data_IF_923753079460
#
_entry.id   IF_923753079460
#
_cell.length_a   1.000
_cell.length_b   1.000
_cell.length_c   1.000
_cell.angle_alpha   90.00
_cell.angle_beta   90.00
_cell.angle_gamma   90.00
#
_symmetry.space_group_name_H-M   'P 1'
#
loop_
_entity.id
_entity.type
_entity.pdbx_description
1 polymer ?
#
# COMPACT_ATOMS: atom_id res chain seq x y z
N UNK A 1 -25.28 -17.54 43.12
CA UNK A 1 -25.05 -19.14 42.74
C UNK A 1 -25.47 -19.66 40.67
N UNK A 2 -26.27 -18.44 40.18
CA UNK A 2 -26.65 -18.45 39.04
C UNK A 2 -25.80 -17.81 37.93
N UNK A 3 -25.40 -16.81 38.46
CA UNK A 3 -24.72 -16.00 37.40
C UNK A 3 -23.12 -15.92 37.00
N UNK A 4 -22.37 -17.54 37.90
CA UNK A 4 -21.07 -17.58 37.16
C UNK A 4 -21.89 -18.77 36.23
N UNK A 5 -23.05 -19.51 36.29
CA UNK A 5 -23.32 -20.05 35.11
C UNK A 5 -23.71 -19.51 33.82
N UNK A 6 -24.35 -18.61 33.92
CA UNK A 6 -24.69 -17.87 32.76
C UNK A 6 -22.94 -17.19 32.25
N UNK A 7 -22.33 -16.82 32.87
CA UNK A 7 -21.01 -16.23 32.42
C UNK A 7 -20.63 -17.01 31.68
N UNK A 8 -20.03 -18.31 32.52
CA UNK A 8 -19.39 -19.38 31.89
C UNK A 8 -20.10 -19.94 30.41
N UNK A 9 -21.80 -20.15 30.45
CA UNK A 9 -21.78 -20.61 29.03
C UNK A 9 -22.70 -19.97 28.32
N UNK A 10 -22.36 -18.66 28.63
CA UNK A 10 -22.04 -17.18 27.44
C UNK A 10 -20.72 -17.56 26.88
N UNK A 11 -19.29 -17.23 27.95
CA UNK A 11 -18.10 -17.70 27.47
C UNK A 11 -17.97 -18.98 26.55
N UNK A 12 -18.47 -20.24 26.40
CA UNK A 12 -18.51 -21.13 25.84
C UNK A 12 -19.15 -21.15 24.33
N UNK A 13 -19.86 -19.97 24.20
CA UNK A 13 -20.93 -19.89 23.23
C UNK A 13 -19.98 -19.05 21.96
N UNK A 14 -18.82 -18.54 22.46
CA UNK A 14 -17.89 -17.69 21.04
C UNK A 14 -17.15 -18.20 20.35
N UNK A 15 -17.62 -18.29 19.20
CA UNK A 15 -17.00 -19.00 18.09
C UNK A 15 -15.72 -18.70 18.42
N UNK A 16 -14.13 -19.75 17.47
CA UNK A 16 -13.55 -20.10 18.01
C UNK A 16 -12.30 -19.08 17.33
N UNK A 17 -11.01 -18.55 17.80
CA UNK A 17 -10.47 -17.32 17.09
C UNK A 17 -9.58 -17.84 15.65
N UNK A 18 -10.06 -16.67 14.98
CA UNK A 18 -9.18 -16.82 13.15
C UNK A 18 -7.70 -16.99 13.56
N UNK A 19 -7.05 -18.01 13.20
CA UNK A 19 -5.51 -18.10 13.31
C UNK A 19 -4.76 -17.10 12.50
N UNK A 20 -3.44 -17.47 12.62
CA UNK A 20 -2.48 -16.15 12.06
C UNK A 20 -2.69 -16.74 10.19
N UNK A 21 -2.58 -17.82 9.55
CA UNK A 21 -2.30 -18.08 8.48
C UNK A 21 -3.84 -18.19 7.45
N UNK A 22 -5.06 -18.24 7.97
CA UNK A 22 -6.48 -17.19 7.86
C UNK A 22 -6.45 -15.93 7.71
N UNK A 23 -6.04 -15.46 8.79
CA UNK A 23 -6.02 -13.52 8.80
C UNK A 23 -4.61 -13.18 7.72
N UNK A 24 -3.60 -13.98 7.59
CA UNK A 24 -2.89 -13.57 6.32
C UNK A 24 -3.30 -13.76 5.56
N UNK A 25 -3.77 -15.11 4.80
CA UNK A 25 -4.00 -15.11 3.65
C UNK A 25 -5.72 -14.28 3.29
N UNK A 26 -6.53 -13.87 4.22
CA UNK A 26 -7.62 -13.10 3.96
C UNK A 26 -7.12 -11.55 3.51
N UNK A 27 -6.00 -11.39 4.26
CA UNK A 27 -5.22 -10.16 3.77
C UNK A 27 -4.73 -9.89 2.76
N UNK A 28 -4.13 -11.06 2.19
CA UNK A 28 -3.74 -11.38 1.06
C UNK A 28 -4.84 -11.09 -0.50
N UNK A 29 -5.99 -11.79 -0.06
CA UNK A 29 -7.18 -11.87 -0.49
C UNK A 29 -7.68 -10.32 -0.87
N UNK A 30 -7.92 -9.28 -0.40
CA UNK A 30 -8.59 -8.23 0.45
C UNK A 30 -7.41 -7.26 -0.27
N UNK A 31 -6.09 -7.28 -0.37
CA UNK A 31 -5.03 -6.53 -0.95
C UNK A 31 -5.65 -6.82 -2.54
N UNK A 32 -5.64 -7.95 -2.91
CA UNK A 32 -5.71 -8.42 -4.64
C UNK A 32 -7.18 -7.60 -5.63
N UNK A 33 -8.16 -7.64 -4.29
CA UNK A 33 -9.62 -7.40 -4.37
C UNK A 33 -9.63 -5.94 -4.47
N UNK A 34 -8.45 -4.96 -3.96
CA UNK A 34 -8.58 -3.43 -4.19
C UNK A 34 -7.56 -3.06 -5.51
N UNK A 35 -6.12 -4.00 -5.09
CA UNK A 35 -5.33 -3.76 -6.43
C UNK A 35 -5.71 -4.13 -7.49
N UNK A 36 -6.45 -4.58 -8.19
CA UNK A 36 -6.64 -5.02 -9.53
C UNK A 36 -7.55 -4.04 -10.16
N UNK A 37 -8.71 -3.24 -9.15
CA UNK A 37 -9.48 -2.05 -9.48
C UNK A 37 -9.02 -1.12 -10.04
N UNK A 38 -8.00 -0.60 -8.96
CA UNK A 38 -6.90 0.38 -8.89
C UNK A 38 -5.62 0.36 -10.04
N UNK A 39 -5.03 -0.64 -10.10
CA UNK A 39 -4.61 -1.23 -11.66
C UNK A 39 -5.35 -1.14 -12.70
N UNK A 40 -5.93 -0.92 -12.99
CA UNK A 40 -6.87 -1.06 -14.23
C UNK A 40 -7.36 0.40 -14.47
N UNK A 41 -7.84 1.13 -13.04
CA UNK A 41 -8.32 2.55 -13.41
C UNK A 41 -6.95 3.22 -13.69
N UNK A 42 -5.68 3.11 -13.46
CA UNK A 42 -4.16 3.63 -13.60
C UNK A 42 -4.01 3.40 -14.82
N UNK A 43 -3.72 2.39 -15.11
CA UNK A 43 -3.80 2.23 -16.58
C UNK A 43 -4.95 2.93 -17.95
N UNK A 44 -6.29 2.67 -17.42
CA UNK A 44 -6.52 3.69 -18.03
C UNK A 44 -6.10 5.07 -17.72
N UNK A 45 -6.29 5.97 -17.01
CA UNK A 45 -5.74 6.91 -16.83
C UNK A 45 -4.66 7.55 -17.63
N UNK A 46 -3.47 6.22 -17.64
CA UNK A 46 -2.19 6.22 -18.24
C UNK A 46 -2.46 6.59 -19.81
N UNK A 47 -3.41 5.65 -20.53
CA UNK A 47 -3.80 5.70 -21.24
C UNK A 47 -4.61 7.21 -22.09
N UNK A 48 -5.62 7.62 -21.34
CA UNK A 48 -6.07 8.84 -21.40
C UNK A 48 -5.54 9.95 -21.53
N UNK A 49 -4.46 9.86 -20.48
CA UNK A 49 -3.69 11.00 -20.50
C UNK A 49 -2.23 11.13 -20.84
N UNK A 50 -2.25 10.21 -21.87
CA UNK A 50 -1.42 10.01 -22.60
C UNK A 50 0.45 9.54 -21.62
N UNK A 51 0.40 9.23 -21.04
CA UNK A 51 1.78 8.85 -19.60
C UNK A 51 1.42 10.13 -18.51
N UNK A 52 0.33 11.13 -18.43
CA UNK A 52 0.05 12.05 -17.24
C UNK A 52 0.10 11.17 -15.51
N UNK A 53 -0.68 10.09 -16.27
CA UNK A 53 -0.71 9.45 -14.22
C UNK A 53 0.23 8.92 -14.73
N UNK A 54 0.81 7.81 -13.80
CA UNK A 54 1.73 6.64 -13.35
C UNK A 54 1.04 5.58 -12.36
N UNK A 55 1.48 5.14 -12.53
CA UNK A 55 1.35 4.05 -10.55
C UNK A 55 2.37 3.07 -10.52
N UNK A 56 2.74 3.16 -9.55
CA UNK A 56 3.87 2.30 -8.95
C UNK A 56 3.52 1.47 -7.42
N UNK A 57 2.74 0.45 -7.83
CA UNK A 57 1.99 -0.64 -7.59
C UNK A 57 2.91 -2.08 -6.73
N UNK A 58 2.79 -2.59 -5.76
CA UNK A 58 3.96 -3.36 -5.49
C UNK A 58 3.90 -4.99 -6.87
N UNK A 59 3.46 -4.89 -7.56
CA UNK A 59 2.91 -6.16 -8.57
C UNK A 59 2.84 -5.75 -9.99
N UNK A 60 4.06 -5.13 -10.46
CA UNK A 60 4.49 -4.74 -11.78
C UNK A 60 5.94 -5.78 -12.30
N UNK A 61 5.75 -5.80 -13.70
CA UNK A 61 6.98 -6.57 -14.39
C UNK A 61 7.85 -4.86 -14.84
N UNK A 62 8.56 -5.08 -14.17
CA UNK A 62 9.62 -3.64 -14.84
C UNK A 62 10.68 -4.16 -15.97
N UNK A 63 10.34 -3.98 -17.31
CA UNK A 63 11.55 -4.14 -18.27
C UNK A 63 12.12 -2.89 -18.38
N UNK A 64 13.63 -2.77 -18.39
CA UNK A 64 14.63 -1.46 -18.72
C UNK A 64 15.58 -1.92 -20.02
N UNK A 65 15.03 -1.53 -21.13
CA UNK A 65 16.26 -1.71 -22.09
C UNK A 65 16.99 -0.20 -22.55
N UNK A 66 18.01 -0.37 -23.22
CA UNK A 66 18.79 0.87 -23.55
C UNK A 66 18.17 1.40 -24.83
N UNK A 67 18.08 2.59 -24.77
CA UNK A 67 16.81 3.53 -25.86
C UNK A 67 17.10 4.87 -25.96
N UNK A 68 16.75 5.37 -27.12
CA UNK A 68 16.84 7.00 -27.40
C UNK A 68 15.98 7.47 -26.73
N UNK A 69 15.48 8.51 -26.02
CA UNK A 69 14.57 9.61 -25.42
C UNK A 69 14.48 10.16 -26.79
N UNK A 70 13.28 11.31 -26.88
CA UNK A 70 13.00 11.89 -28.29
C UNK A 70 12.67 13.23 -27.13
N UNK A 71 13.19 14.22 -27.88
CA UNK A 71 12.56 15.55 -27.06
C UNK A 71 13.11 16.40 -25.90
N UNK A 72 14.33 15.91 -25.53
CA UNK A 72 15.31 16.40 -24.67
C UNK A 72 16.01 17.51 -24.82
N UNK A 73 16.41 18.35 -24.03
CA UNK A 73 17.26 19.62 -24.69
C UNK A 73 18.91 19.00 -24.66
N UNK A 74 19.31 17.74 -24.27
CA UNK A 74 20.74 16.99 -24.20
C UNK A 74 20.49 15.95 -24.29
N UNK A 75 19.99 15.13 -25.25
CA UNK A 75 19.39 13.82 -25.19
C UNK A 75 21.28 12.65 -25.32
N UNK A 76 22.39 13.50 -25.61
CA UNK A 76 23.75 12.55 -26.44
C UNK A 76 24.80 12.95 -25.14
N UNK A 77 24.23 13.61 -24.18
CA UNK A 77 25.01 14.47 -22.86
C UNK A 77 24.96 12.44 -21.74
N UNK A 78 23.68 12.45 -21.73
CA UNK A 78 23.50 10.55 -20.51
C UNK A 78 23.18 9.27 -21.77
N UNK A 79 23.60 8.55 -21.18
CA UNK A 79 23.09 6.89 -21.92
C UNK A 79 22.01 6.41 -20.95
N UNK A 80 20.92 6.40 -21.48
CA UNK A 80 19.45 6.12 -21.26
C UNK A 80 19.01 4.61 -21.64
N UNK A 81 18.28 4.51 -20.20
CA UNK A 81 17.69 3.18 -19.77
C UNK A 81 16.38 3.44 -19.92
N UNK A 82 15.32 2.91 -20.67
CA UNK A 82 14.22 3.25 -20.96
C UNK A 82 13.18 1.85 -20.40
N UNK A 83 12.77 2.26 -19.26
CA UNK A 83 11.86 1.23 -17.88
C UNK A 83 10.88 1.59 -18.40
N UNK A 84 9.88 0.42 -18.57
CA UNK A 84 8.54 0.47 -18.85
C UNK A 84 8.19 -0.74 -17.32
N UNK A 85 7.58 -0.26 -16.67
CA UNK A 85 6.15 -1.35 -15.81
C UNK A 85 5.00 -1.65 -16.73
N UNK A 86 4.87 -2.64 -16.77
CA UNK A 86 3.71 -3.31 -16.75
C UNK A 86 3.03 -4.75 -16.04
N UNK A 87 1.88 -4.50 -15.82
CA UNK A 87 1.00 -5.98 -15.23
C UNK A 87 0.11 -6.90 -16.61
N UNK A 88 0.43 -7.91 -16.59
CA UNK A 88 -0.80 -8.65 -17.60
C UNK A 88 -0.60 -7.99 -18.84
N UNK A 89 0.28 -7.35 -19.45
CA UNK A 89 0.79 -6.99 -20.61
C UNK A 89 0.47 -5.25 -21.06
N UNK A 90 -0.32 -4.60 -19.94
CA UNK A 90 -0.76 -3.33 -19.97
C UNK A 90 0.10 -2.07 -18.94
N UNK A 91 0.72 -1.48 -20.13
CA UNK A 91 1.74 -0.20 -19.31
C UNK A 91 1.04 0.73 -18.27
N UNK A 92 1.32 0.86 -17.50
CA UNK A 92 1.40 1.78 -16.18
C UNK A 92 2.02 2.60 -15.76
N UNK A 93 3.35 2.88 -16.00
CA UNK A 93 4.56 3.68 -16.48
C UNK A 93 5.67 3.51 -17.09
N UNK A 94 5.87 4.65 -17.64
CA UNK A 94 7.11 4.82 -19.09
C UNK A 94 7.82 5.34 -18.28
N UNK A 95 9.66 4.92 -18.05
CA UNK A 95 10.45 6.51 -17.43
C UNK A 95 11.62 5.74 -18.17
N UNK A 96 12.01 7.06 -17.99
CA UNK A 96 13.96 6.67 -19.01
C UNK A 96 14.85 7.50 -17.66
N UNK A 97 15.80 6.47 -17.38
CA UNK A 97 17.40 6.72 -16.70
C UNK A 97 18.16 6.81 -17.20
N UNK A 98 18.90 8.34 -17.47
CA UNK A 98 20.22 8.81 -17.72
C UNK A 98 21.24 8.56 -16.78
N UNK A 99 22.53 7.67 -17.09
CA UNK A 99 23.62 8.06 -16.62
C UNK A 99 25.00 9.25 -17.25
N UNK A 100 24.76 10.05 -16.28
CA UNK A 100 26.07 10.98 -17.47
C UNK A 100 27.19 10.14 -17.97
N UNK A 101 27.63 10.15 -18.94
CA UNK A 101 28.74 9.49 -19.40
C UNK A 101 30.22 9.82 -18.38
N UNK A 102 30.47 9.80 -18.15
CA UNK A 102 31.52 9.87 -17.03
C UNK A 102 32.85 10.70 -17.56
N UNK A 103 33.20 11.90 -17.12
CA UNK A 103 34.06 12.60 -17.08
C UNK A 103 35.22 12.05 -15.91
N UNK A 104 36.41 11.60 -16.42
CA UNK A 104 37.17 11.06 -15.97
C UNK A 104 37.26 11.89 -13.91
N UNK A 105 36.48 12.47 -13.37
CA UNK A 105 36.75 12.92 -12.20
C UNK A 105 35.50 13.55 -11.26
N UNK A 106 34.31 13.37 -11.96
CA UNK A 106 32.95 13.62 -11.55
C UNK A 106 32.18 12.45 -11.23
N UNK A 107 31.28 12.65 -10.04
CA UNK A 107 30.34 11.90 -9.70
C UNK A 107 29.54 11.42 -11.08
N UNK A 108 28.85 10.62 -11.34
CA UNK A 108 28.32 10.36 -12.53
C UNK A 108 26.62 11.06 -11.92
N UNK A 109 26.67 11.60 -12.63
CA UNK A 109 24.97 12.65 -12.12
C UNK A 109 23.80 11.57 -12.71
N UNK A 110 22.57 11.05 -11.91
CA UNK A 110 22.08 9.95 -12.63
C UNK A 110 20.42 11.41 -12.97
N UNK A 111 20.24 10.79 -13.76
CA UNK A 111 18.71 11.94 -14.35
C UNK A 111 17.54 10.76 -14.70
N UNK A 112 16.27 10.58 -13.67
CA UNK A 112 14.85 9.88 -14.17
C UNK A 112 14.69 11.30 -15.00
N UNK A 113 13.54 10.98 -15.97
CA UNK A 113 12.20 11.54 -16.81
C UNK A 113 11.26 10.46 -17.19
N UNK A 114 10.13 11.17 -16.59
CA UNK A 114 9.00 10.63 -17.10
C UNK A 114 8.74 10.04 -18.75
N UNK A 115 8.25 9.25 -19.19
CA UNK A 115 7.78 9.50 -20.54
C UNK A 115 6.63 9.11 -20.86
N UNK A 116 5.67 9.75 -22.46
CA UNK A 116 4.78 9.85 -22.79
C UNK A 116 4.09 7.84 -23.49
N UNK A 117 3.34 8.27 -23.73
CA UNK A 117 3.04 6.53 -24.31
C UNK A 117 3.69 6.51 -25.20
N UNK A 118 4.33 6.92 -26.26
CA UNK A 118 4.68 6.95 -27.56
C UNK A 118 6.41 6.96 -26.79
N UNK A 119 6.95 6.94 -25.83
CA UNK A 119 8.25 6.89 -25.75
C UNK A 119 8.72 8.39 -26.09
N UNK A 120 8.27 9.48 -25.50
CA UNK A 120 8.65 11.00 -25.73
C UNK A 120 9.05 11.38 -24.13
N UNK A 121 9.91 12.67 -24.06
CA UNK A 121 10.02 13.40 -23.02
C UNK A 121 8.52 13.69 -22.55
N UNK A 122 8.31 13.82 -20.84
CA UNK A 122 6.79 14.28 -20.26
C UNK A 122 7.53 15.18 -19.09
N UNK A 123 6.81 16.32 -18.95
CA UNK A 123 7.64 17.90 -17.93
C UNK A 123 7.15 16.58 -16.30
N UNK A 124 5.73 16.19 -16.48
CA UNK A 124 4.93 16.04 -15.51
C UNK A 124 4.37 14.48 -15.25
N UNK A 125 4.31 13.43 -14.56
CA UNK A 125 3.57 12.76 -14.60
C UNK A 125 3.05 12.34 -12.90
N UNK A 126 2.02 12.38 -12.76
CA UNK A 126 1.03 12.31 -11.97
C UNK A 126 1.09 10.75 -10.87
N UNK A 127 2.12 10.46 -10.11
CA UNK A 127 2.31 8.90 -9.88
C UNK A 127 0.68 8.89 -8.65
N UNK A 128 0.16 7.45 -8.77
CA UNK A 128 -0.76 7.03 -8.24
C UNK A 128 -0.48 5.98 -6.95
N UNK A 129 0.74 5.63 -6.42
CA UNK A 129 1.37 4.65 -6.24
C UNK A 129 1.11 5.27 -4.33
N UNK A 130 0.98 5.63 -4.28
CA UNK A 130 0.52 6.07 -2.58
C UNK A 130 -1.27 6.38 -2.07
N UNK A 131 -1.94 5.46 -3.34
CA UNK A 131 -3.64 5.48 -3.34
C UNK A 131 -3.64 4.07 -2.43
N UNK A 132 -2.79 2.88 -3.09
CA UNK A 132 -2.52 2.02 -2.49
C UNK A 132 -3.21 1.32 -1.32
N UNK A 133 -2.51 1.87 -0.05
CA UNK A 133 -2.70 1.87 1.49
C UNK A 133 -4.08 2.78 1.43
N UNK A 134 -4.28 3.20 1.37
CA UNK A 134 -5.42 4.63 1.53
C UNK A 134 -6.45 3.83 0.71
N UNK A 135 -6.51 3.25 -0.41
CA UNK A 135 -8.01 2.49 -0.90
C UNK A 135 -8.33 1.42 0.22
N UNK A 136 -7.08 0.02 0.46
CA UNK A 136 -7.57 -0.97 1.03
C UNK A 136 -8.03 -0.45 2.69
N UNK A 137 -7.70 0.65 3.04
CA UNK A 137 -7.85 0.83 4.36
C UNK A 137 -9.33 1.41 4.20
N UNK A 138 -10.08 2.27 2.95
CA UNK A 138 -11.35 2.62 3.04
C UNK A 138 -12.26 1.36 2.68
N UNK A 139 -11.86 0.07 1.83
CA UNK A 139 -12.25 -0.72 1.49
C UNK A 139 -12.50 -1.73 3.10
N UNK A 140 -12.00 -2.17 3.67
CA UNK A 140 -11.80 -2.44 4.88
C UNK A 140 -12.61 -1.62 5.89
N UNK A 141 -12.88 -0.47 5.54
CA UNK A 141 -13.62 0.59 6.86
C UNK A 141 -15.14 -0.25 6.38
N UNK A 142 -15.35 -0.11 5.09
CA UNK A 142 -16.75 0.07 4.61
C UNK A 142 -16.93 -1.52 4.42
N UNK A 143 -16.52 -2.52 4.40
CA UNK A 143 -17.10 -4.01 4.54
C UNK A 143 -17.17 -4.31 5.63
N UNK A 144 -16.32 -3.80 6.80
CA UNK A 144 -16.19 -4.44 8.14
C UNK A 144 -17.44 -3.76 8.46
N UNK A 145 -18.06 -2.40 8.60
CA UNK A 145 -18.82 -1.57 8.82
C UNK A 145 -20.21 -1.99 8.46
N UNK A 146 -20.80 -2.19 7.18
CA UNK A 146 -21.23 -3.10 6.60
C UNK A 146 -21.68 -4.69 6.82
N UNK A 147 -20.75 -5.28 6.76
CA UNK A 147 -20.99 -6.88 6.68
C UNK A 147 -20.20 -7.48 7.80
N UNK A 148 -18.90 -6.77 8.66
CA UNK A 148 -18.41 -7.42 9.48
C UNK A 148 -17.35 -8.43 8.70
N UNK A 149 -17.28 -8.28 7.70
CA UNK A 149 -16.62 -9.30 6.93
C UNK A 149 -15.94 -8.52 5.57
N UNK A 150 -14.58 -8.67 5.19
CA UNK A 150 -14.17 -8.40 3.81
C UNK A 150 -14.10 -9.51 2.78
N UNK A 151 -14.34 -9.34 1.52
CA UNK A 151 -13.99 -10.70 0.77
C UNK A 151 -13.15 -11.77 0.91
N UNK A 152 -12.23 -11.15 1.07
CA UNK A 152 -10.57 -12.34 1.82
C UNK A 152 -11.17 -12.99 3.15
N UNK A 153 -11.66 -11.84 4.43
CA UNK A 153 -12.79 -12.68 5.78
C UNK A 153 -13.46 -13.93 5.12
N UNK A 154 -14.25 -13.37 4.32
CA UNK A 154 -15.33 -14.54 3.80
C UNK A 154 -14.90 -15.76 3.11
N UNK A 155 -14.04 -15.70 1.99
CA UNK A 155 -13.28 -16.72 1.79
C UNK A 155 -12.70 -17.59 2.71
N UNK A 156 -12.22 -16.92 3.64
CA UNK A 156 -11.65 -17.56 4.94
C UNK A 156 -12.34 -17.87 6.11
N UNK A 157 -13.63 -17.85 5.65
CA UNK A 157 -14.76 -18.03 7.33
C UNK A 157 -14.12 -17.25 8.18
N UNK A 158 -13.67 -16.37 8.03
CA UNK A 158 -13.14 -15.38 9.28
C UNK A 158 -14.13 -13.76 9.46
N UNK A 159 -15.25 -13.60 10.73
CA UNK A 159 -15.75 -12.47 10.93
C UNK A 159 -14.96 -11.82 11.88
N UNK A 160 -15.11 -10.39 11.51
CA UNK A 160 -15.00 -9.53 12.58
C UNK A 160 -16.09 -9.39 13.97
N UNK A 161 -16.20 -9.52 14.99
CA UNK A 161 -17.16 -9.09 15.78
C UNK A 161 -17.24 -7.85 16.61
N UNK A 162 -18.02 -7.39 17.38
CA UNK A 162 -18.33 -6.49 18.41
C UNK A 162 -17.98 -7.03 19.65
N UNK A 163 -17.26 -7.32 20.47
CA UNK A 163 -17.23 -7.64 21.63
C UNK A 163 -18.58 -7.45 22.50
N UNK A 164 -19.01 -6.39 22.56
CA UNK A 164 -20.30 -6.24 23.68
C UNK A 164 -21.36 -6.47 23.10
N UNK A 165 -21.53 -6.98 21.50
CA UNK A 165 -22.93 -7.43 20.72
C UNK A 165 -22.19 -8.19 19.37
N UNK A 166 -21.79 -9.07 19.90
CA UNK A 166 -21.49 -10.37 18.91
C UNK A 166 -22.80 -10.83 18.01
N UNK A 167 -23.64 -10.40 18.25
CA UNK A 167 -24.97 -10.55 17.70
C UNK A 167 -25.70 -9.95 16.12
N UNK A 168 -24.62 -8.56 16.42
CA UNK A 168 -24.76 -7.37 15.59
C UNK A 168 -24.33 -7.93 14.12
N UNK A 169 -24.89 -7.52 12.79
CA UNK A 169 -23.90 -7.48 11.56
C UNK A 169 -23.55 -6.24 11.21
N UNK A 170 -21.71 -6.46 11.18
CA UNK A 170 -20.96 -5.40 11.07
C UNK A 170 -20.85 -4.70 11.87
N UNK A 171 -19.30 -3.47 11.96
CA UNK A 171 -19.27 -3.01 13.01
C UNK A 171 -19.91 -1.14 12.91
N UNK A 172 -20.01 -1.17 14.20
CA UNK A 172 -20.44 0.59 14.22
C UNK A 172 -19.33 1.54 14.37
N UNK A 173 -19.76 2.70 12.93
CA UNK A 173 -18.48 3.37 12.39
C UNK A 173 -16.92 4.12 13.39
N UNK A 174 -17.65 4.27 14.28
CA UNK A 174 -16.39 4.48 15.46
C UNK A 174 -15.28 3.45 15.64
N UNK A 175 -15.89 1.79 15.89
CA UNK A 175 -15.20 1.04 16.63
C UNK A 175 -14.27 0.39 14.75
N UNK A 176 -14.60 0.53 13.88
CA UNK A 176 -14.60 -0.07 12.54
C UNK A 176 -13.58 0.70 11.89
N UNK A 177 -13.49 2.86 12.45
CA UNK A 177 -12.47 3.57 12.16
C UNK A 177 -11.03 3.88 13.22
N UNK A 178 -11.48 2.86 14.43
CA UNK A 178 -10.60 3.35 15.37
C UNK A 178 -9.71 1.96 14.52
N UNK A 179 -9.75 0.71 14.54
CA UNK A 179 -9.58 -0.33 13.80
C UNK A 179 -8.97 -0.31 12.84
N UNK A 180 -9.22 0.37 11.86
CA UNK A 180 -8.21 0.51 10.43
C UNK A 180 -7.40 1.40 10.71
N UNK A 181 -7.34 2.81 11.64
CA UNK A 181 -6.59 3.98 11.83
C UNK A 181 -5.44 3.07 12.42
N UNK A 182 -5.64 2.36 13.46
CA UNK A 182 -4.64 1.73 14.65
C UNK A 182 -4.20 0.24 13.39
N UNK A 183 -4.83 -0.41 12.87
CA UNK A 183 -4.25 -1.18 11.89
C UNK A 183 -3.03 -0.27 10.94
N UNK A 184 -3.15 0.44 10.25
CA UNK A 184 -2.60 1.30 9.23
C UNK A 184 -1.49 2.12 9.96
N UNK A 185 -1.84 1.91 11.28
CA UNK A 185 -0.64 3.21 11.72
C UNK A 185 0.95 3.27 11.24
N UNK A 186 1.52 2.35 11.79
CA UNK A 186 3.08 1.71 10.51
C UNK A 186 3.01 2.79 9.35
N UNK A 187 2.00 2.41 9.13
CA UNK A 187 2.27 2.61 7.43
C UNK A 187 2.12 4.04 6.66
N UNK A 188 1.30 4.75 8.02
CA UNK A 188 1.23 6.65 7.67
C UNK A 188 1.97 7.19 7.08
N UNK A 189 3.23 6.83 7.78
CA UNK A 189 4.48 7.63 7.24
C UNK A 189 4.80 7.31 6.23
N UNK A 190 4.72 6.72 5.41
CA UNK A 190 4.93 5.45 4.03
C UNK A 190 3.94 6.72 3.21
N UNK A 191 2.45 6.16 3.40
CA UNK A 191 1.54 7.11 2.90
C UNK A 191 1.61 8.57 2.86
N UNK A 192 2.14 9.06 3.71
CA UNK A 192 2.65 10.69 3.32
C UNK A 192 4.00 11.14 3.19
N UNK A 193 4.52 10.02 2.97
CA UNK A 193 6.15 10.54 1.81
C UNK A 193 5.54 10.41 0.83
N UNK A 194 5.28 9.30 0.37
CA UNK A 194 4.72 8.77 -0.87
C UNK A 194 3.89 10.13 -1.80
N UNK A 195 2.31 9.80 -0.72
CA UNK A 195 1.69 11.28 -1.35
C UNK A 195 2.53 12.95 -1.50
N UNK A 196 3.28 13.64 -0.22
CA UNK A 196 4.26 14.07 -0.73
C UNK A 196 4.98 14.59 -1.82
N UNK A 197 5.82 13.26 -2.16
CA UNK A 197 6.74 12.69 -3.13
C UNK A 197 6.07 13.13 -4.89
N UNK A 198 4.88 12.35 -4.48
CA UNK A 198 4.05 12.13 -5.66
C UNK A 198 3.30 13.79 -6.37
N UNK A 199 3.53 14.71 -5.28
CA UNK A 199 2.60 16.15 -5.67
C UNK A 199 3.59 17.32 -6.09
N UNK A 200 4.99 16.92 -5.16
CA UNK A 200 6.02 17.22 -5.14
C UNK A 200 6.79 17.54 -7.01
N UNK A 201 7.06 16.02 -7.41
CA UNK A 201 7.35 16.03 -8.99
C UNK A 201 6.07 16.32 -9.71
N UNK A 202 4.69 16.85 -9.58
CA UNK A 202 3.68 16.63 -10.40
C UNK A 202 3.79 17.86 -10.55
N UNK A 203 4.63 18.34 -11.89
CA UNK A 203 4.49 19.48 -12.27
C UNK A 203 5.89 20.31 -12.35
N UNK A 204 7.20 20.00 -11.34
CA UNK A 204 8.18 20.33 -11.20
C UNK A 204 9.23 19.74 -13.01
N UNK A 205 9.92 20.29 -13.57
CA UNK A 205 11.21 19.92 -14.29
C UNK A 205 11.77 18.38 -14.01
N UNK A 206 11.83 17.94 -14.64
CA UNK A 206 12.93 17.12 -14.16
C UNK A 206 14.46 17.56 -14.00
N UNK A 207 15.20 18.08 -12.42
CA UNK A 207 15.83 18.25 -12.13
C UNK A 207 17.30 17.21 -11.82
N UNK A 208 18.12 17.87 -11.77
CA UNK A 208 19.25 16.78 -11.58
C UNK A 208 19.04 15.95 -10.08
N UNK A 209 18.83 15.02 -9.50
CA UNK A 209 19.13 14.31 -8.55
C UNK A 209 19.14 15.45 -7.10
N UNK A 210 18.26 15.91 -6.17
CA UNK A 210 18.41 16.98 -5.39
C UNK A 210 20.15 16.98 -4.87
N UNK A 211 20.57 18.05 -4.95
CA UNK A 211 22.51 18.42 -4.53
C UNK A 211 21.81 18.19 -2.76
N UNK A 212 21.31 17.34 -2.44
CA UNK A 212 21.12 17.70 -0.81
C UNK A 212 22.18 18.22 0.22
N UNK A 213 22.40 19.29 0.73
CA UNK A 213 23.36 19.37 1.53
C UNK A 213 23.46 18.14 2.66
N UNK A 214 24.64 17.52 3.17
CA UNK A 214 25.09 16.28 4.00
C UNK A 214 23.86 16.61 5.03
N UNK A 215 23.63 17.53 5.54
CA UNK A 215 22.56 17.66 6.95
C UNK A 215 21.27 17.75 6.30
N UNK A 216 20.67 17.84 5.46
CA UNK A 216 19.31 17.87 4.99
C UNK A 216 18.72 16.00 4.44
N UNK A 217 19.98 15.57 4.16
CA UNK A 217 20.29 13.96 3.77
C UNK A 217 19.98 13.14 5.01
N UNK A 218 20.89 13.50 6.05
CA UNK A 218 20.81 12.28 7.27
C UNK A 218 19.47 12.23 7.94
N UNK A 219 18.39 13.18 8.15
CA UNK A 219 17.38 13.30 8.54
C UNK A 219 16.29 12.91 7.40
N UNK A 220 16.48 13.31 6.16
CA UNK A 220 15.51 12.84 5.17
C UNK A 220 15.81 10.92 5.00
N UNK A 221 17.66 10.57 5.22
CA UNK A 221 17.24 8.97 5.50
C UNK A 221 16.91 8.84 7.05
N UNK A 222 17.31 9.28 7.91
CA UNK A 222 16.62 8.94 9.33
C UNK A 222 15.33 8.91 8.98
N UNK A 223 14.53 9.59 8.20
CA UNK A 223 12.96 9.70 8.08
C UNK A 223 12.62 8.75 7.49
N UNK A 224 13.05 8.04 6.30
CA UNK A 224 12.65 7.11 5.67
C UNK A 224 12.97 5.82 6.02
N UNK A 225 14.36 5.55 6.69
CA UNK A 225 14.74 4.53 7.76
C UNK A 225 13.33 4.03 8.74
N UNK A 226 12.83 5.38 9.32
CA UNK A 226 11.91 5.39 10.25
C UNK A 226 10.71 5.00 10.04
N UNK A 227 10.52 5.34 8.75
CA UNK A 227 9.08 5.04 8.09
C UNK A 227 9.64 3.70 7.55
N UNK A 228 9.98 2.87 7.14
CA UNK A 228 10.13 1.77 6.40
C UNK A 228 10.20 1.02 7.39
N UNK A 229 10.89 0.89 8.43
CA UNK A 229 10.94 0.18 9.73
C UNK A 229 10.11 0.06 10.44
N UNK A 230 8.82 1.31 10.73
CA UNK A 230 7.47 1.55 11.26
C UNK A 230 6.53 0.16 10.60
N UNK A 231 7.23 0.49 8.85
CA UNK A 231 6.15 -0.23 8.45
C UNK A 231 6.14 -1.93 8.27
N UNK A 232 7.41 -2.09 8.47
CA UNK A 232 7.99 -3.52 9.13
C UNK A 232 7.64 -4.25 9.88
N UNK A 233 7.99 -3.29 11.33
CA UNK A 233 7.60 -3.72 12.37
C UNK A 233 6.50 -3.82 13.05
N UNK A 234 5.71 -2.89 12.13
CA UNK A 234 3.88 -2.61 13.05
C UNK A 234 3.43 -4.22 12.66
N UNK A 235 3.66 -4.92 11.12
CA UNK A 235 2.76 -6.03 10.85
C UNK A 235 3.37 -6.98 11.38
N UNK A 236 4.38 -7.48 12.09
CA UNK A 236 5.09 -8.27 12.55
C UNK A 236 4.81 -8.42 13.92
N UNK A 237 4.90 -7.38 14.64
CA UNK A 237 4.34 -7.13 15.78
C UNK A 237 2.72 -7.60 15.94
N UNK A 238 1.88 -7.18 14.66
CA UNK A 238 0.80 -7.87 14.88
C UNK A 238 0.73 -9.20 14.54
N UNK A 239 0.85 -9.72 13.81
CA UNK A 239 1.30 -11.15 13.14
C UNK A 239 1.91 -11.84 14.70
N UNK A 240 2.97 -11.70 15.17
CA UNK A 240 3.61 -12.07 16.56
C UNK A 240 2.17 -12.34 17.71
N UNK A 241 1.66 -10.87 17.92
CA UNK A 241 0.58 -10.80 18.76
C UNK A 241 -0.47 -12.04 18.12
N UNK A 242 -1.17 -11.99 17.10
CA UNK A 242 -2.04 -13.23 16.41
C UNK A 242 -1.38 -15.03 17.16
N UNK A 243 -0.23 -15.29 16.87
CA UNK A 243 0.54 -16.36 16.82
C UNK A 243 0.87 -17.14 18.26
N UNK A 244 0.61 -15.57 19.22
CA UNK A 244 0.66 -16.07 20.43
C UNK A 244 -0.84 -16.14 21.16
N UNK A 245 -1.78 -15.97 20.36
CA UNK A 245 -3.30 -15.81 20.50
C UNK A 245 -3.42 -14.79 21.39
N UNK A 246 -3.00 -13.55 21.19
CA UNK A 246 -3.24 -12.66 21.95
C UNK A 246 -4.08 -11.77 20.60
N UNK A 247 -5.19 -10.78 21.41
CA UNK A 247 -6.15 -9.89 20.42
C UNK A 247 -4.84 -9.19 19.92
N UNK A 248 -4.57 -8.63 18.95
CA UNK A 248 -4.09 -7.94 17.70
C UNK A 248 -4.54 -6.38 18.46
N UNK A 249 -3.68 -5.13 18.51
CA UNK A 249 -3.80 -3.94 19.42
C UNK A 249 -4.81 -3.01 18.78
N UNK A 250 -5.26 -3.58 17.51
CA UNK A 250 -6.23 -2.67 16.65
C UNK A 250 -7.20 -3.25 17.03
N UNK A 251 -7.40 -4.75 17.04
CA UNK A 251 -8.35 -5.12 17.81
C UNK A 251 -9.10 -5.28 19.26
N UNK A 252 -8.03 -5.07 20.01
CA UNK A 252 -8.01 -4.68 21.47
C UNK A 252 -8.73 -3.03 21.77
N UNK A 253 -7.79 -2.20 21.23
CA UNK A 253 -7.97 -0.49 21.39
C UNK A 253 -10.00 -0.10 20.40
N UNK A 254 -10.10 -1.07 19.73
CA UNK A 254 -11.58 -1.33 18.89
C UNK A 254 -12.77 -1.88 19.85
N UNK A 255 -12.12 -2.42 21.12
CA UNK A 255 -13.14 -3.42 21.34
C UNK A 255 -13.73 -4.39 19.89
N UNK A 256 -12.95 -5.53 19.49
CA UNK A 256 -13.18 -5.89 18.24
C UNK A 256 -12.46 -7.00 18.57
N UNK A 257 -12.95 -7.94 17.99
CA UNK A 257 -12.58 -9.86 18.18
C UNK A 257 -12.76 -10.43 16.61
N UNK A 258 -11.50 -11.06 15.94
CA UNK A 258 -11.85 -12.10 14.44
C UNK A 258 -11.80 -13.62 15.07
N UNK A 259 -13.10 -14.10 14.55
CA UNK A 259 -13.60 -15.41 15.06
C UNK A 259 -13.50 -16.17 13.63
N UNK A 260 -13.59 -17.60 14.20
CA UNK A 260 -14.16 -18.25 12.90
C UNK A 260 -15.79 -18.47 12.75
N UNK A 261 -16.49 -18.15 11.59
CA UNK A 261 -17.35 -18.45 11.57
C UNK A 261 -17.96 -19.79 11.78
N UNK A 262 -18.05 -20.51 12.74
CA UNK A 262 -19.39 -21.30 13.15
C UNK A 262 -20.26 -21.91 12.54
N UNK A 263 -20.15 -22.69 10.74
CA UNK A 263 -20.72 -23.33 10.58
C UNK A 263 -21.88 -24.56 11.04
N UNK A 264 -22.86 -24.91 11.84
CA UNK A 264 -23.42 -25.70 12.33
C UNK A 264 -23.31 -26.19 10.86
N UNK A 265 -22.90 -27.44 10.29
CA UNK A 265 -23.81 -27.95 9.77
C UNK A 265 -24.32 -28.89 10.33
#
# INVERSE_FOLDING_TARGET
>A
MTGDRIEVATAMAWPRQGGLWRRCFASVIDYLVVLIPLYFLVAGLFMLTDGGVKGHFGLFLTVCRPGKVHGSLSPERYDWQVCRSSLLGFPVADWAVGTAKASQFAKPETVSIDLNSKGNFRTAALDLGFLDLPALAIYLLVMEMTLGQSVGKRALVLVVYDEHNWQRRGLPLQKAFRRQLIKFLGAFPLVLTGTWSAFQTWGSFPGPAPSYPWWEFVPALAAAGFALGLALIWPLWIGISIALGHEPIHDRIAGTTVRTRETHE
#
